data_IF_180538854287
#
_entry.id   IF_180538854287
#
_cell.length_a   1.000
_cell.length_b   1.000
_cell.length_c   1.000
_cell.angle_alpha   90.00
_cell.angle_beta   90.00
_cell.angle_gamma   90.00
#
_symmetry.space_group_name_H-M   'P 1'
#
loop_
_entity.id
_entity.type
_entity.pdbx_description
1 polymer ?
#
# COMPACT_ATOMS: atom_id res chain seq x y z
N UNK A 1 -48.77 -5.92 -43.44
CA UNK A 1 -48.47 -7.17 -43.52
C UNK A 1 -47.75 -7.67 -41.59
N UNK A 2 -48.33 -7.79 -40.64
CA UNK A 2 -48.03 -8.26 -39.68
C UNK A 2 -47.91 -9.40 -38.92
N UNK A 3 -46.29 -9.72 -38.87
CA UNK A 3 -46.14 -11.37 -38.46
C UNK A 3 -46.21 -11.83 -37.00
N UNK A 4 -46.66 -13.24 -36.70
CA UNK A 4 -47.46 -13.59 -35.39
C UNK A 4 -45.86 -13.24 -34.20
N UNK A 5 -46.16 -12.74 -33.31
CA UNK A 5 -45.11 -13.08 -32.25
C UNK A 5 -45.08 -14.34 -31.44
N UNK A 6 -44.01 -14.76 -31.39
CA UNK A 6 -44.22 -16.51 -30.89
C UNK A 6 -43.95 -16.01 -29.32
N UNK A 7 -44.64 -16.52 -28.35
CA UNK A 7 -44.92 -16.33 -26.78
C UNK A 7 -44.05 -17.78 -26.49
N UNK A 8 -42.69 -17.03 -25.69
CA UNK A 8 -42.29 -17.91 -25.08
C UNK A 8 -42.61 -18.67 -23.84
N UNK A 9 -42.94 -19.76 -23.34
CA UNK A 9 -43.93 -20.02 -22.10
C UNK A 9 -42.68 -20.37 -20.98
N UNK A 10 -42.65 -19.31 -19.88
CA UNK A 10 -41.73 -19.34 -18.91
C UNK A 10 -42.25 -20.79 -17.55
N UNK A 11 -41.06 -21.23 -17.83
CA UNK A 11 -41.33 -22.54 -16.96
C UNK A 11 -41.57 -21.63 -15.55
N UNK A 12 -42.64 -22.47 -14.47
CA UNK A 12 -42.92 -21.83 -13.38
C UNK A 12 -41.77 -22.71 -12.31
N UNK A 13 -41.79 -21.98 -11.38
CA UNK A 13 -40.30 -22.31 -10.10
C UNK A 13 -41.24 -22.81 -9.50
N UNK A 14 -41.58 -24.17 -9.02
CA UNK A 14 -41.91 -24.58 -7.58
C UNK A 14 -40.78 -24.06 -6.73
N UNK A 15 -41.40 -23.68 -5.24
CA UNK A 15 -40.63 -23.43 -4.06
C UNK A 15 -40.32 -24.77 -3.51
N UNK A 16 -38.72 -24.58 -2.72
CA UNK A 16 -38.27 -25.36 -1.95
C UNK A 16 -39.03 -25.85 -0.03
N UNK A 17 -39.52 -26.39 -0.29
CA UNK A 17 -40.60 -27.12 1.11
C UNK A 17 -39.15 -27.07 2.33
N UNK A 18 -39.45 -26.32 3.46
CA UNK A 18 -38.60 -26.60 4.61
C UNK A 18 -39.93 -27.34 5.23
N UNK A 19 -39.64 -28.15 5.98
CA UNK A 19 -39.22 -27.75 7.88
C UNK A 19 -38.50 -28.92 8.32
N UNK A 20 -37.55 -28.70 9.39
CA UNK A 20 -36.68 -29.69 10.02
C UNK A 20 -36.77 -28.99 11.68
N UNK A 21 -37.17 -28.51 12.12
CA UNK A 21 -36.51 -28.19 13.36
C UNK A 21 -36.80 -29.07 14.32
N UNK A 22 -35.56 -29.62 14.63
CA UNK A 22 -35.14 -30.56 15.90
C UNK A 22 -34.69 -30.10 17.19
N UNK A 23 -35.16 -30.12 18.27
CA UNK A 23 -35.05 -29.38 19.42
C UNK A 23 -33.77 -30.56 20.41
N UNK A 24 -33.59 -30.34 21.37
CA UNK A 24 -33.04 -30.82 22.44
C UNK A 24 -31.90 -31.45 22.56
N UNK A 25 -31.28 -31.21 23.11
CA UNK A 25 -30.36 -31.54 24.55
C UNK A 25 -28.90 -31.10 25.16
N UNK A 26 -29.49 -30.38 26.00
CA UNK A 26 -28.89 -30.60 27.70
C UNK A 26 -27.82 -31.15 28.17
N UNK A 27 -26.98 -31.09 28.17
CA UNK A 27 -25.97 -31.46 29.42
C UNK A 27 -25.24 -30.08 29.85
N UNK A 28 -25.24 -30.32 31.19
CA UNK A 28 -24.89 -29.46 31.94
C UNK A 28 -23.32 -28.83 31.76
N UNK A 29 -22.97 -27.77 33.19
CA UNK A 29 -21.50 -27.54 33.08
C UNK A 29 -20.56 -28.12 34.35
N UNK A 30 -19.34 -28.45 33.90
CA UNK A 30 -18.15 -28.78 34.29
C UNK A 30 -17.37 -27.55 35.04
N UNK A 31 -17.62 -26.81 35.83
CA UNK A 31 -16.79 -26.22 36.83
C UNK A 31 -15.52 -27.03 36.89
N UNK A 32 -14.23 -26.34 36.92
CA UNK A 32 -13.21 -26.49 37.31
C UNK A 32 -12.28 -25.80 37.74
N UNK A 33 -12.11 -25.15 38.95
CA UNK A 33 -11.58 -23.91 39.36
C UNK A 33 -9.52 -23.90 39.80
N UNK A 34 -9.26 -23.15 40.20
CA UNK A 34 -7.74 -23.10 39.52
C UNK A 34 -6.49 -23.46 40.16
N UNK A 35 -5.76 -23.96 39.43
CA UNK A 35 -4.03 -24.21 40.07
C UNK A 35 -3.42 -23.14 40.16
N UNK A 36 -2.98 -22.22 41.07
CA UNK A 36 -2.00 -21.42 41.63
C UNK A 36 -0.62 -22.01 41.62
N UNK A 37 0.30 -20.90 41.68
CA UNK A 37 1.91 -21.55 41.72
C UNK A 37 2.63 -21.29 40.72
N UNK A 38 3.65 -20.12 40.06
CA UNK A 38 4.35 -19.19 41.22
C UNK A 38 5.21 -18.72 40.56
N UNK A 39 5.31 -17.34 40.87
CA UNK A 39 6.30 -16.44 40.76
C UNK A 39 7.84 -16.73 41.45
N UNK A 40 8.69 -16.83 40.88
CA UNK A 40 9.56 -16.07 41.51
C UNK A 40 10.36 -15.42 40.41
N UNK A 41 11.51 -13.97 40.46
CA UNK A 41 11.42 -12.94 41.64
C UNK A 41 12.22 -11.88 40.68
N UNK A 42 12.42 -11.05 41.50
CA UNK A 42 12.97 -9.74 40.98
C UNK A 42 14.87 -9.61 41.12
N UNK A 43 15.00 -9.56 40.39
CA UNK A 43 16.80 -8.90 39.69
C UNK A 43 16.65 -7.57 39.92
N UNK A 44 17.53 -6.67 41.00
CA UNK A 44 17.87 -5.33 40.60
C UNK A 44 19.37 -5.28 40.34
N UNK A 45 20.07 -4.45 39.48
CA UNK A 45 21.07 -3.63 39.75
C UNK A 45 21.33 -2.92 38.58
N UNK A 46 20.92 -1.76 38.46
CA UNK A 46 21.66 -0.21 39.07
C UNK A 46 23.08 -0.21 38.27
N UNK A 47 23.72 1.21 37.77
CA UNK A 47 23.69 1.55 36.31
C UNK A 47 25.17 2.18 36.30
N UNK A 48 25.45 1.37 35.28
CA UNK A 48 27.25 2.08 34.53
C UNK A 48 27.31 3.34 33.89
N UNK A 49 28.09 4.42 34.13
CA UNK A 49 28.24 5.48 33.25
C UNK A 49 29.34 5.59 32.43
N UNK A 50 29.22 5.70 30.95
CA UNK A 50 29.85 5.66 29.90
C UNK A 50 29.95 7.26 28.80
N UNK A 51 30.45 8.13 29.42
CA UNK A 51 30.65 9.33 28.96
C UNK A 51 31.95 9.14 27.88
N UNK A 52 31.47 8.88 26.15
CA UNK A 52 32.93 9.39 26.09
C UNK A 52 32.30 10.71 24.52
N UNK A 53 33.05 11.71 25.24
CA UNK A 53 33.19 12.28 23.75
C UNK A 53 33.83 12.06 22.56
N UNK A 54 33.41 12.12 21.83
CA UNK A 54 33.74 11.90 19.98
C UNK A 54 32.87 13.09 19.36
N UNK A 55 34.01 14.02 19.04
CA UNK A 55 34.15 15.03 18.16
C UNK A 55 34.00 14.32 16.63
N UNK A 56 33.48 14.72 15.71
CA UNK A 56 33.49 14.05 14.50
C UNK A 56 32.70 14.95 13.33
N UNK A 57 32.21 15.71 12.61
CA UNK A 57 32.16 16.46 11.58
C UNK A 57 31.40 15.28 10.53
N UNK A 58 29.90 15.33 10.10
CA UNK A 58 29.06 14.68 9.04
C UNK A 58 27.97 14.51 8.98
N UNK A 59 27.21 15.87 8.60
CA UNK A 59 25.67 16.11 8.16
C UNK A 59 25.46 14.69 7.25
N UNK A 60 24.45 14.12 6.97
CA UNK A 60 23.43 15.09 6.72
C UNK A 60 22.10 14.79 7.55
N UNK A 61 21.21 15.73 7.94
CA UNK A 61 19.77 16.41 8.20
C UNK A 61 19.00 14.65 8.29
N UNK A 62 18.85 14.33 9.84
CA UNK A 62 17.18 14.02 9.70
C UNK A 62 16.48 14.74 10.29
N UNK A 63 15.10 14.92 9.73
CA UNK A 63 14.76 15.84 10.55
C UNK A 63 13.87 15.26 11.14
N UNK A 64 13.61 15.50 12.30
CA UNK A 64 13.04 14.80 13.53
C UNK A 64 11.99 15.84 14.41
N UNK A 65 10.29 15.81 13.79
CA UNK A 65 9.72 16.08 13.98
C UNK A 65 9.18 16.00 15.75
N UNK A 66 9.82 16.28 16.93
CA UNK A 66 9.98 16.16 18.58
C UNK A 66 8.75 16.98 18.76
N UNK A 67 7.59 16.58 19.49
CA UNK A 67 6.71 17.74 19.73
C UNK A 67 6.91 18.26 21.50
N UNK A 68 7.62 19.87 21.73
CA UNK A 68 7.86 20.28 22.58
C UNK A 68 7.92 21.23 22.69
N UNK A 69 7.31 22.30 23.24
CA UNK A 69 7.47 23.68 23.41
C UNK A 69 8.54 24.93 23.07
N UNK A 70 9.69 24.08 24.00
CA UNK A 70 10.80 24.84 23.96
C UNK A 70 11.80 24.44 22.69
N UNK A 71 11.37 24.17 21.97
CA UNK A 71 12.30 24.12 20.40
C UNK A 71 12.16 25.11 19.50
N UNK A 72 11.06 26.02 19.84
CA UNK A 72 10.78 27.23 18.69
C UNK A 72 11.63 28.56 19.10
N UNK A 73 12.11 28.45 20.36
CA UNK A 73 13.60 29.70 20.34
C UNK A 73 14.63 29.02 19.00
N UNK A 74 14.84 27.91 20.09
CA UNK A 74 16.14 27.05 18.75
C UNK A 74 15.54 27.15 17.43
N UNK A 75 14.54 26.91 16.45
CA UNK A 75 13.99 26.70 15.43
C UNK A 75 14.49 28.40 14.58
N UNK A 76 13.78 29.09 15.72
CA UNK A 76 14.22 30.61 15.07
C UNK A 76 15.34 30.94 14.97
N UNK A 77 15.86 30.60 15.95
CA UNK A 77 17.46 31.02 16.08
C UNK A 77 18.54 30.86 15.29
N UNK A 78 18.30 29.24 14.79
CA UNK A 78 18.92 28.56 13.84
C UNK A 78 18.31 29.03 11.75
N UNK A 79 16.59 29.25 12.10
CA UNK A 79 16.69 30.18 10.90
C UNK A 79 17.69 30.97 10.77
N UNK A 80 17.16 32.09 11.48
CA UNK A 80 18.17 33.32 11.84
C UNK A 80 19.66 33.48 11.56
N UNK A 81 20.30 32.48 11.50
CA UNK A 81 21.28 31.68 11.46
C UNK A 81 21.64 31.10 10.10
N UNK A 82 20.79 30.46 9.58
CA UNK A 82 21.10 30.15 8.32
C UNK A 82 20.68 31.24 7.34
N UNK A 83 19.67 32.24 7.61
CA UNK A 83 19.45 33.31 6.60
C UNK A 83 20.58 34.13 6.29
N UNK A 84 21.64 34.53 7.88
CA UNK A 84 22.63 35.46 7.85
C UNK A 84 23.89 34.53 7.36
N UNK A 85 24.21 33.39 7.05
CA UNK A 85 25.12 32.43 6.44
C UNK A 85 24.46 32.32 4.88
N UNK A 86 22.98 32.38 4.52
CA UNK A 86 22.38 32.43 2.63
C UNK A 86 23.07 33.89 2.13
N UNK A 87 22.64 35.16 3.37
CA UNK A 87 23.25 36.25 3.06
C UNK A 87 25.00 36.85 2.98
N UNK A 88 25.37 36.23 3.82
CA UNK A 88 27.03 36.18 3.79
C UNK A 88 27.45 35.20 2.75
N UNK A 89 27.07 34.14 1.90
CA UNK A 89 26.97 33.55 0.89
C UNK A 89 26.97 34.15 -0.42
N UNK A 90 26.07 35.09 -0.39
CA UNK A 90 25.22 35.50 -1.61
C UNK A 90 26.16 36.66 -1.53
N UNK A 91 26.51 37.34 -0.72
CA UNK A 91 27.59 38.77 -0.71
C UNK A 91 28.94 38.26 -1.03
N UNK A 92 29.32 37.01 -0.37
CA UNK A 92 30.70 36.48 -1.06
C UNK A 92 30.67 35.77 -2.50
N UNK A 93 29.67 35.76 -3.27
CA UNK A 93 29.44 34.88 -4.48
C UNK A 93 29.73 36.40 -5.38
N UNK A 94 30.17 36.38 -6.69
CA UNK A 94 30.10 37.32 -7.39
C UNK A 94 28.69 37.65 -7.54
N UNK A 95 28.78 38.76 -7.84
CA UNK A 95 27.54 39.62 -8.79
C UNK A 95 26.73 38.47 -10.03
N UNK A 96 25.39 38.43 -9.96
CA UNK A 96 24.74 37.64 -10.80
C UNK A 96 25.47 38.34 -12.46
N UNK A 97 25.88 37.60 -13.29
CA UNK A 97 26.09 38.13 -14.26
C UNK A 97 25.26 38.45 -15.62
N UNK A 98 24.00 38.28 -15.35
CA UNK A 98 22.48 38.61 -16.14
C UNK A 98 21.81 38.50 -15.04
N UNK A 99 20.88 39.41 -14.90
CA UNK A 99 19.25 38.99 -14.42
C UNK A 99 18.48 38.74 -15.87
N UNK A 100 17.88 37.41 -16.68
CA UNK A 100 17.11 37.32 -17.43
C UNK A 100 15.83 37.76 -17.39
N UNK A 101 15.12 38.77 -17.50
CA UNK A 101 13.94 39.02 -18.06
C UNK A 101 13.41 38.80 -19.28
N UNK A 102 12.15 38.61 -19.54
CA UNK A 102 11.14 38.52 -20.85
C UNK A 102 11.95 39.40 -22.23
N UNK A 103 12.68 40.83 -21.95
CA UNK A 103 12.64 41.51 -22.57
C UNK A 103 14.61 40.98 -23.22
N UNK A 104 15.24 40.76 -22.14
CA UNK A 104 16.54 40.43 -22.35
C UNK A 104 16.48 39.06 -23.05
N UNK A 105 15.85 37.80 -22.75
CA UNK A 105 15.25 36.67 -23.31
C UNK A 105 15.92 36.00 -24.61
N UNK A 106 15.44 36.98 -25.51
CA UNK A 106 16.22 37.47 -26.88
C UNK A 106 17.22 37.21 -27.22
N UNK A 107 17.83 38.47 -26.49
CA UNK A 107 19.76 38.34 -26.49
C UNK A 107 20.31 37.36 -26.29
N UNK A 108 19.94 36.64 -24.61
CA UNK A 108 20.42 35.50 -24.49
C UNK A 108 20.15 34.18 -24.94
N UNK A 109 19.31 34.21 -25.78
CA UNK A 109 19.21 32.94 -26.76
C UNK A 109 19.53 32.75 -27.89
N UNK A 110 20.30 33.65 -28.45
CA UNK A 110 21.27 33.46 -29.71
C UNK A 110 22.42 32.87 -29.67
N UNK A 111 22.68 32.29 -28.39
CA UNK A 111 24.46 31.68 -28.59
C UNK A 111 23.68 29.94 -27.71
N UNK A 112 22.66 30.10 -27.16
CA UNK A 112 22.93 29.26 -26.20
C UNK A 112 21.30 28.18 -27.02
N UNK A 113 21.67 26.74 -27.59
CA UNK A 113 21.11 25.80 -27.89
C UNK A 113 19.76 25.21 -27.24
N UNK A 114 18.68 26.13 -26.55
CA UNK A 114 17.71 26.02 -26.14
C UNK A 114 17.04 24.71 -26.76
N UNK A 115 17.16 24.10 -25.94
CA UNK A 115 16.36 22.46 -26.69
C UNK A 115 14.48 22.65 -26.09
N UNK A 116 14.14 23.73 -26.55
CA UNK A 116 12.71 24.24 -26.78
C UNK A 116 12.20 22.69 -27.59
N UNK A 117 11.42 22.02 -26.52
CA UNK A 117 10.54 20.89 -27.48
C UNK A 117 9.99 21.36 -28.07
N UNK A 118 10.32 20.87 -29.58
CA UNK A 118 9.67 21.23 -31.20
C UNK A 118 8.48 22.41 -31.21
N UNK A 119 8.66 23.31 -31.88
CA UNK A 119 7.89 23.91 -32.81
C UNK A 119 6.87 25.12 -32.35
N UNK A 120 6.36 26.42 -32.98
CA UNK A 120 5.41 27.03 -33.46
C UNK A 120 4.08 25.87 -33.43
N UNK A 121 3.31 25.55 -32.48
CA UNK A 121 2.12 24.84 -32.67
C UNK A 121 1.23 25.76 -33.41
N UNK A 122 0.78 25.31 -34.25
CA UNK A 122 -0.45 26.19 -35.69
C UNK A 122 -1.71 26.38 -34.76
N UNK A 123 -2.19 27.50 -35.30
CA UNK A 123 -3.11 27.74 -34.17
C UNK A 123 -4.89 26.76 -34.83
N UNK A 124 -4.50 26.33 -35.50
CA UNK A 124 -5.55 25.10 -35.98
C UNK A 124 -5.03 23.74 -35.04
N UNK A 125 -3.95 23.62 -34.93
CA UNK A 125 -3.48 22.62 -33.94
C UNK A 125 -3.65 23.14 -32.92
N UNK A 126 -3.59 23.85 -31.91
CA UNK A 126 -3.50 24.31 -30.80
C UNK A 126 -5.32 24.48 -30.92
N UNK A 127 -6.26 24.72 -31.97
CA UNK A 127 -7.41 24.87 -31.37
C UNK A 127 -8.50 23.58 -31.65
N UNK A 128 -7.17 22.58 -32.41
CA UNK A 128 -7.93 21.19 -32.66
C UNK A 128 -7.35 20.79 -31.20
N UNK A 129 -6.11 20.69 -30.71
CA UNK A 129 -6.36 20.30 -29.28
C UNK A 129 -7.60 20.98 -28.11
N UNK A 130 -7.70 22.30 -28.27
CA UNK A 130 -8.43 22.69 -27.37
C UNK A 130 -9.58 22.68 -27.71
N UNK A 131 -10.36 21.71 -28.80
CA UNK A 131 -11.75 21.32 -29.32
C UNK A 131 -11.27 19.74 -28.77
N UNK A 132 -10.15 19.06 -28.49
CA UNK A 132 -10.10 17.53 -28.09
C UNK A 132 -9.94 17.80 -26.52
N UNK A 133 -9.42 18.50 -26.01
CA UNK A 133 -9.69 19.16 -24.80
C UNK A 133 -10.84 19.31 -24.04
N UNK A 134 -11.60 20.07 -24.78
CA UNK A 134 -13.04 20.25 -24.97
C UNK A 134 -13.70 19.01 -24.84
N UNK A 135 -13.53 18.10 -26.19
CA UNK A 135 -14.45 16.76 -26.56
C UNK A 135 -13.77 15.80 -25.73
N UNK A 136 -13.24 15.39 -24.71
CA UNK A 136 -12.34 14.12 -24.37
C UNK A 136 -12.86 13.10 -24.82
N UNK A 137 -12.10 12.57 -25.49
CA UNK A 137 -12.45 11.47 -26.59
C UNK A 137 -13.95 11.33 -26.93
N UNK A 138 -14.45 10.04 -27.24
CA UNK A 138 -15.85 9.45 -27.38
C UNK A 138 -16.17 8.87 -26.12
N UNK A 139 -15.73 8.88 -25.32
CA UNK A 139 -15.84 8.41 -24.05
C UNK A 139 -15.89 9.71 -23.23
N UNK A 140 -16.75 9.93 -22.08
CA UNK A 140 -17.03 11.63 -21.59
C UNK A 140 -16.54 11.70 -20.53
N UNK A 141 -16.73 12.78 -19.88
CA UNK A 141 -15.99 13.31 -18.18
C UNK A 141 -16.21 11.94 -17.58
N UNK A 142 -17.58 11.48 -17.19
CA UNK A 142 -18.41 10.58 -16.04
C UNK A 142 -17.44 8.74 -16.28
N UNK A 143 -17.43 9.02 -17.36
CA UNK A 143 -17.10 7.12 -17.70
C UNK A 143 -15.23 7.02 -16.94
N UNK A 144 -14.74 8.43 -17.23
CA UNK A 144 -13.53 8.11 -16.62
C UNK A 144 -13.34 8.24 -15.54
N UNK A 145 -14.41 9.13 -14.94
CA UNK A 145 -14.22 9.20 -13.23
C UNK A 145 -14.26 7.99 -12.83
N UNK A 146 -15.71 7.58 -13.23
CA UNK A 146 -16.22 6.18 -12.46
C UNK A 146 -16.02 5.00 -12.54
N UNK A 147 -14.66 5.01 -13.67
CA UNK A 147 -14.10 3.91 -14.26
C UNK A 147 -13.08 3.54 -13.34
N UNK A 148 -11.76 5.22 -13.27
CA UNK A 148 -10.54 5.08 -12.44
C UNK A 148 -11.13 5.04 -10.85
N UNK A 149 -12.44 5.75 -10.39
CA UNK A 149 -13.04 5.44 -8.83
C UNK A 149 -13.22 3.74 -8.83
N UNK A 150 -13.71 3.37 -9.61
CA UNK A 150 -14.26 1.81 -9.80
C UNK A 150 -13.11 0.69 -9.18
N UNK A 151 -12.04 0.96 -10.38
CA UNK A 151 -11.05 0.88 -10.44
C UNK A 151 -10.11 0.52 -8.92
N UNK A 152 -10.17 1.88 -8.32
CA UNK A 152 -9.21 2.25 -7.38
C UNK A 152 -10.15 1.07 -5.94
N UNK A 153 -11.46 1.64 -5.40
CA UNK A 153 -11.93 0.68 -4.67
C UNK A 153 -12.18 -0.16 -5.02
N UNK A 154 -11.86 -1.27 -6.04
CA UNK A 154 -11.62 -2.59 -5.84
C UNK A 154 -10.44 -2.61 -5.24
N UNK A 155 -9.25 -1.86 -5.82
CA UNK A 155 -8.01 -2.56 -5.68
C UNK A 155 -7.61 -2.28 -4.11
N UNK A 156 -8.57 -1.24 -2.97
CA UNK A 156 -8.53 -1.09 -2.09
C UNK A 156 -9.24 -2.27 -1.04
N UNK A 157 -10.13 -2.81 -2.17
CA UNK A 157 -11.06 -3.74 -1.28
C UNK A 157 -10.14 -4.97 -1.30
N UNK A 158 -9.72 -5.63 -2.52
CA UNK A 158 -8.62 -6.57 -2.37
C UNK A 158 -7.12 -6.19 -1.67
N UNK A 159 -6.88 -5.43 -1.35
CA UNK A 159 -5.70 -4.39 -0.18
C UNK A 159 -6.08 -4.91 0.89
N UNK A 160 -7.22 -4.11 1.45
CA UNK A 160 -7.80 -4.43 2.87
C UNK A 160 -7.80 -6.22 3.16
N UNK A 161 -8.43 -6.80 2.10
CA UNK A 161 -9.14 -8.72 2.53
C UNK A 161 -7.89 -8.76 3.06
N UNK A 162 -6.54 -8.83 2.34
CA UNK A 162 -5.39 -9.42 2.58
C UNK A 162 -4.84 -9.95 4.30
N UNK A 163 -4.66 -9.08 4.82
CA UNK A 163 -4.64 -8.89 6.25
C UNK A 163 -5.85 -9.47 6.99
N UNK A 164 -7.03 -9.41 6.59
CA UNK A 164 -8.39 -9.86 6.95
C UNK A 164 -7.92 -11.67 6.91
N UNK A 165 -7.84 -12.42 5.64
CA UNK A 165 -7.88 -13.64 5.21
C UNK A 165 -6.12 -13.97 5.89
N UNK A 166 -5.09 -13.46 6.34
CA UNK A 166 -3.78 -13.82 6.84
C UNK A 166 -4.13 -13.81 8.33
N UNK A 167 -4.88 -13.06 8.84
CA UNK A 167 -5.50 -13.28 10.28
C UNK A 167 -6.26 -14.20 10.77
N UNK A 168 -7.22 -14.88 9.64
CA UNK A 168 -8.30 -15.96 9.92
C UNK A 168 -7.16 -17.16 9.11
N UNK A 169 -6.13 -16.99 8.70
CA UNK A 169 -5.23 -18.62 8.12
C UNK A 169 -4.75 -18.69 9.45
N UNK A 170 -3.64 -17.80 10.31
CA UNK A 170 -3.34 -17.86 11.43
C UNK A 170 -4.18 -17.82 12.54
N UNK A 171 -5.52 -17.65 12.58
CA UNK A 171 -6.29 -18.61 13.68
C UNK A 171 -6.71 -19.79 13.41
N UNK A 172 -6.85 -20.26 12.45
CA UNK A 172 -7.46 -21.95 11.85
C UNK A 172 -5.95 -22.63 12.07
N UNK A 173 -4.72 -22.06 11.18
CA UNK A 173 -2.93 -22.93 11.59
C UNK A 173 -3.21 -23.29 13.54
N UNK A 174 -4.04 -22.12 14.08
CA UNK A 174 -3.68 -22.42 15.87
C UNK A 174 -4.56 -23.48 16.66
N UNK A 175 -5.75 -23.44 15.70
CA UNK A 175 -6.46 -24.35 15.55
C UNK A 175 -6.17 -25.56 15.69
N UNK A 176 -5.83 -25.73 14.17
CA UNK A 176 -5.27 -27.19 14.16
C UNK A 176 -4.31 -28.00 14.55
N UNK A 177 -3.38 -26.94 15.31
CA UNK A 177 -2.45 -27.75 16.67
C UNK A 177 -3.06 -27.54 18.08
N UNK A 178 -3.88 -26.92 18.07
CA UNK A 178 -4.66 -26.93 19.26
C UNK A 178 -5.28 -28.36 19.31
N UNK A 179 -6.08 -28.52 17.92
CA UNK A 179 -7.10 -29.71 18.33
C UNK A 179 -7.01 -31.17 18.34
N UNK A 180 -6.95 -31.97 19.57
CA UNK A 180 -6.72 -33.04 19.77
C UNK A 180 -7.20 -34.34 19.12
N UNK A 181 -8.14 -34.23 18.48
CA UNK A 181 -9.20 -35.10 17.25
C UNK A 181 -8.12 -34.71 15.85
N UNK A 182 -8.15 -36.14 15.81
CA UNK A 182 -7.48 -36.00 14.34
C UNK A 182 -7.77 -35.86 12.71
N UNK A 183 -9.79 -36.39 13.23
CA UNK A 183 -10.64 -36.38 11.87
C UNK A 183 -11.00 -35.09 12.33
N UNK A 184 -11.67 -34.83 13.02
CA UNK A 184 -12.45 -33.24 13.22
C UNK A 184 -11.08 -32.21 12.24
N UNK A 185 -10.07 -32.33 12.99
CA UNK A 185 -8.47 -31.36 12.20
C UNK A 185 -8.54 -31.51 10.86
N UNK A 186 -8.47 -33.12 10.16
CA UNK A 186 -8.53 -33.33 9.03
C UNK A 186 -9.64 -32.86 8.01
N UNK A 187 -10.76 -33.08 8.68
CA UNK A 187 -12.13 -32.94 8.14
C UNK A 187 -12.39 -31.41 7.67
N UNK A 188 -12.10 -30.76 8.98
CA UNK A 188 -12.90 -29.48 8.87
C UNK A 188 -11.67 -28.50 9.31
N UNK A 189 -11.13 -28.11 9.81
CA UNK A 189 -9.85 -27.11 10.23
C UNK A 189 -9.01 -27.32 8.60
N UNK A 190 -8.63 -28.33 8.32
CA UNK A 190 -7.47 -28.03 7.14
C UNK A 190 -8.10 -27.50 5.87
N UNK A 191 -8.93 -28.06 5.41
CA UNK A 191 -9.81 -27.71 4.13
C UNK A 191 -9.91 -26.15 4.34
N UNK A 192 -10.83 -25.81 5.33
CA UNK A 192 -10.79 -24.24 5.61
C UNK A 192 -9.68 -23.41 5.63
N UNK A 193 -8.74 -24.06 6.48
CA UNK A 193 -6.89 -23.75 6.24
C UNK A 193 -6.40 -23.39 5.04
N UNK A 194 -6.70 -24.29 4.26
CA UNK A 194 -6.57 -24.24 2.28
C UNK A 194 -7.14 -23.22 1.67
N UNK A 195 -8.60 -23.52 1.88
CA UNK A 195 -9.25 -22.38 1.34
C UNK A 195 -8.76 -21.39 1.96
N UNK A 196 -8.57 -20.56 2.74
CA UNK A 196 -8.41 -19.60 3.16
C UNK A 196 -6.99 -19.25 2.48
N UNK A 197 -5.58 -19.93 2.76
CA UNK A 197 -4.75 -19.51 1.74
C UNK A 197 -4.55 -19.70 0.42
N UNK A 198 -5.85 -20.30 -0.51
CA UNK A 198 -5.93 -20.10 -1.50
C UNK A 198 -6.86 -18.48 -1.93
N UNK A 199 -7.51 -18.08 -1.35
CA UNK A 199 -8.20 -16.88 -0.90
C UNK A 199 -7.14 -15.39 -0.67
N UNK A 200 -6.03 -15.63 -0.48
CA UNK A 200 -5.13 -14.96 0.24
C UNK A 200 -4.20 -14.71 -1.29
N UNK A 201 -3.93 -15.80 -1.80
CA UNK A 201 -3.23 -15.75 -3.20
C UNK A 201 -4.78 -15.35 -4.18
N UNK A 202 -5.57 -15.55 -4.82
CA UNK A 202 -6.45 -14.82 -5.36
C UNK A 202 -6.52 -12.94 -4.76
N UNK A 203 -6.99 -12.90 -3.88
CA UNK A 203 -6.90 -11.41 -3.29
C UNK A 203 -5.05 -10.53 -3.55
N UNK A 204 -4.57 -11.34 -3.98
CA UNK A 204 -3.18 -10.71 -4.10
C UNK A 204 -2.88 -10.58 -5.68
N UNK A 205 -3.65 -11.64 -6.19
CA UNK A 205 -3.63 -11.95 -7.44
C UNK A 205 -4.48 -10.65 -8.28
N UNK A 206 -5.61 -10.63 -7.92
CA UNK A 206 -6.77 -9.82 -7.90
C UNK A 206 -6.21 -7.88 -7.59
N UNK A 207 -5.26 -7.65 -6.73
CA UNK A 207 -5.17 -6.63 -6.17
C UNK A 207 -4.22 -6.22 -7.43
N UNK A 208 -2.71 -6.54 -8.11
CA UNK A 208 -2.11 -7.07 -8.68
C UNK A 208 -3.10 -6.53 -10.52
N UNK A 209 -4.02 -7.28 -10.43
CA UNK A 209 -4.99 -6.69 -11.48
C UNK A 209 -5.54 -5.57 -12.08
N UNK A 210 -5.92 -5.16 -10.67
CA UNK A 210 -6.46 -3.66 -10.54
C UNK A 210 -5.56 -2.85 -10.69
N UNK A 211 -4.69 -3.09 -9.95
CA UNK A 211 -3.39 -2.01 -10.41
C UNK A 211 -2.71 -1.94 -12.04
N UNK A 212 -2.76 -3.02 -12.19
CA UNK A 212 -2.43 -3.25 -14.41
C UNK A 212 -3.37 -2.57 -14.89
N UNK A 213 -4.72 -2.98 -14.71
CA UNK A 213 -5.97 -2.51 -15.35
C UNK A 213 -6.17 -0.87 -15.08
N UNK A 214 -5.75 -0.12 -14.23
CA UNK A 214 -5.67 1.17 -13.58
C UNK A 214 -4.65 1.77 -14.61
N UNK A 215 -3.32 1.45 -14.63
CA UNK A 215 -2.86 1.91 -15.11
C UNK A 215 -2.80 2.21 -16.54
N UNK A 216 -3.09 1.00 -17.50
CA UNK A 216 -3.82 0.50 -18.59
C UNK A 216 -4.89 1.63 -18.90
N UNK A 217 -6.28 1.85 -17.73
CA UNK A 217 -7.17 3.20 -18.14
C UNK A 217 -6.45 4.42 -18.08
N UNK A 218 -5.54 4.90 -17.30
CA UNK A 218 -4.87 5.96 -17.11
C UNK A 218 -3.93 6.12 -18.76
N UNK A 219 -3.48 4.86 -19.33
CA UNK A 219 -2.71 5.65 -20.54
C UNK A 219 -3.63 5.58 -21.74
N UNK A 220 -4.37 5.08 -21.41
CA UNK A 220 -6.08 4.56 -22.51
C UNK A 220 -6.36 6.28 -22.22
N UNK A 221 -6.75 6.71 -21.40
CA UNK A 221 -7.69 7.81 -20.69
C UNK A 221 -6.40 8.70 -21.44
N UNK A 222 -4.87 9.31 -21.05
CA UNK A 222 -4.32 10.00 -21.61
C UNK A 222 -4.44 10.06 -23.20
N UNK A 223 -4.40 8.88 -23.84
CA UNK A 223 -4.13 8.38 -25.36
C UNK A 223 -5.84 9.42 -25.96
N UNK A 224 -6.90 9.13 -25.08
CA UNK A 224 -8.05 9.91 -25.60
C UNK A 224 -8.19 11.08 -24.99
N UNK A 225 -7.02 11.62 -24.92
CA UNK A 225 -7.60 13.30 -24.72
C UNK A 225 -8.39 13.41 -23.07
N UNK A 226 -8.88 12.66 -21.96
CA UNK A 226 -9.19 12.54 -20.79
C UNK A 226 -8.11 13.78 -19.97
N UNK A 227 -8.76 14.78 -19.71
CA UNK A 227 -7.81 15.51 -18.81
C UNK A 227 -7.57 14.80 -17.44
N UNK A 228 -5.86 15.10 -16.96
CA UNK A 228 -5.71 14.80 -15.87
C UNK A 228 -6.47 14.59 -14.64
N UNK A 229 -7.49 15.43 -14.56
CA UNK A 229 -8.06 15.77 -12.92
C UNK A 229 -9.52 14.85 -13.39
N UNK A 230 -9.59 14.17 -14.62
CA UNK A 230 -10.81 13.23 -14.61
C UNK A 230 -10.25 12.06 -13.95
N UNK A 231 -9.00 11.56 -14.33
CA UNK A 231 -7.89 10.26 -14.16
C UNK A 231 -7.80 10.22 -12.92
N UNK A 232 -7.96 11.16 -12.01
CA UNK A 232 -7.42 11.96 -10.38
C UNK A 232 -8.62 11.24 -9.45
N UNK A 233 -9.41 11.17 -10.13
CA UNK A 233 -10.45 10.70 -8.89
C UNK A 233 -10.50 9.39 -7.99
N UNK A 234 -10.57 9.66 -6.77
CA UNK A 234 -9.78 8.50 -5.62
C UNK A 234 -8.92 8.46 -5.52
N UNK A 235 -7.63 9.18 -5.94
CA UNK A 235 -6.33 8.95 -5.94
C UNK A 235 -5.67 8.35 -4.45
N UNK A 236 -6.68 9.08 -3.59
CA UNK A 236 -6.31 8.90 -2.09
C UNK A 236 -7.05 7.66 -1.27
N UNK A 237 -7.27 7.21 -2.42
CA UNK A 237 -7.92 5.47 -1.93
C UNK A 237 -6.84 4.59 -2.37
N UNK A 238 -5.94 4.71 -3.14
CA UNK A 238 -4.68 4.06 -3.82
C UNK A 238 -3.75 3.67 -2.59
N UNK A 239 -3.90 2.34 -2.18
CA UNK A 239 -2.82 1.77 -1.05
C UNK A 239 -2.03 2.17 -1.14
N UNK A 240 -1.12 2.06 0.17
CA UNK A 240 0.65 2.61 -0.51
C UNK A 240 0.95 1.92 0.09
N UNK A 241 1.40 1.21 -1.14
CA UNK A 241 2.27 -0.46 -0.81
C UNK A 241 3.82 -0.01 0.03
N UNK A 242 3.31 -0.43 1.09
CA UNK A 242 5.70 0.13 1.99
C UNK A 242 6.14 -0.57 0.97
N UNK A 243 7.33 -0.86 -0.04
CA UNK A 243 8.26 -1.32 -0.34
C UNK A 243 9.29 -2.46 0.10
N UNK A 244 9.09 -1.96 1.92
CA UNK A 244 10.08 -2.43 2.76
C UNK A 244 8.95 -3.72 3.16
N UNK A 245 7.97 -3.98 3.34
CA UNK A 245 7.23 -4.56 3.67
C UNK A 245 6.95 -5.75 2.41
N UNK A 246 6.63 -6.11 1.71
CA UNK A 246 7.25 -6.60 0.58
C UNK A 246 8.85 -7.39 0.48
N UNK A 247 9.85 -6.80 0.69
CA UNK A 247 11.18 -7.21 0.69
C UNK A 247 11.38 -7.89 2.11
N UNK A 248 10.84 -7.86 3.17
CA UNK A 248 10.62 -8.39 4.57
C UNK A 248 10.31 -9.73 4.29
N UNK A 249 9.25 -10.16 3.45
CA UNK A 249 8.93 -11.68 3.17
C UNK A 249 9.87 -12.46 2.15
N UNK A 250 10.67 -12.08 1.29
CA UNK A 250 11.14 -12.22 0.69
C UNK A 250 12.39 -13.26 1.68
N UNK A 251 13.10 -12.75 2.94
CA UNK A 251 14.07 -13.26 3.83
C UNK A 251 13.82 -14.12 4.42
N UNK A 252 12.14 -14.15 4.27
CA UNK A 252 11.39 -15.42 5.54
C UNK A 252 11.63 -16.75 5.83
N UNK A 253 11.85 -17.64 4.51
CA UNK A 253 12.42 -18.64 4.02
C UNK A 253 13.36 -19.23 4.88
N UNK A 254 13.41 -18.80 6.25
CA UNK A 254 14.06 -19.69 7.41
C UNK A 254 13.30 -20.74 7.45
N UNK A 255 14.02 -21.65 7.04
CA UNK A 255 13.49 -23.04 7.10
C UNK A 255 13.15 -23.49 8.79
N UNK A 256 12.44 -24.37 9.38
CA UNK A 256 11.68 -24.74 10.53
C UNK A 256 13.14 -25.86 11.00
N UNK A 257 14.40 -25.21 11.60
CA UNK A 257 15.10 -25.87 12.62
C UNK A 257 15.03 -27.05 12.68
N UNK A 258 15.82 -27.81 11.35
CA UNK A 258 16.55 -29.04 11.51
C UNK A 258 17.71 -28.72 12.87
N UNK A 259 17.19 -30.34 13.83
CA UNK A 259 17.97 -30.40 14.72
C UNK A 259 19.19 -30.59 14.36
N UNK A 260 20.28 -29.63 15.05
CA UNK A 260 21.38 -30.18 14.44
C UNK A 260 21.71 -31.37 15.62
N UNK A 261 21.84 -32.24 14.66
CA UNK A 261 22.89 -33.93 15.64
C UNK A 261 24.04 -33.57 15.88
N UNK A 262 24.18 -33.07 17.16
CA UNK A 262 25.51 -32.96 17.95
C UNK A 262 26.00 -34.43 17.50
N UNK A 263 26.82 -34.65 16.99
CA UNK A 263 27.44 -36.05 17.05
C UNK A 263 28.34 -36.33 18.00
N UNK A 264 28.33 -37.06 18.86
CA UNK A 264 29.21 -37.35 20.23
C UNK A 264 30.23 -37.69 19.74
N UNK A 265 31.43 -37.24 20.27
CA UNK A 265 32.66 -37.81 20.34
C UNK A 265 33.34 -38.88 20.34
N UNK A 266 33.42 -39.27 19.02
CA UNK A 266 33.89 -40.94 19.46
C UNK A 266 35.28 -41.47 20.10
N UNK A 267 34.58 -41.77 21.03
CA UNK A 267 35.86 -41.98 22.02
C UNK A 267 37.28 -43.03 21.12
N UNK A 268 37.94 -42.66 20.87
CA UNK A 268 38.71 -43.84 19.92
C UNK A 268 39.61 -44.96 21.44
N UNK A 269 40.11 -45.88 20.91
CA UNK A 269 40.43 -47.33 21.76
C UNK A 269 41.89 -46.80 22.72
#
# INVERSE_FOLDING_TARGET
>A
MAGPATVTQRPELEPPVAPGSSAAADRGPTETEPRAAASPGPHPRDPENGAEDRDGDGDPTTVWIGRGASQQTDLSSRLHQASVAERDRRRRSAPPIAVIDDENLAEYAKDVKVTIGSGPIDKEELAAAEEALAVGGPEGEEYWRSEALRLRLAWREAYDSVPELEADAARLRNEFYAADDPFYRDREIKPAWDRTLDRIEEAKEEMQRFRDELEDLLERGRRAGALPGWLREGIELEPVEDPEADAGEQLGEAEPGEPIVVDPPRRRP
#
